data_IF_583074251324
#
_entry.id   IF_583074251324
#
_cell.length_a   1.000
_cell.length_b   1.000
_cell.length_c   1.000
_cell.angle_alpha   90.00
_cell.angle_beta   90.00
_cell.angle_gamma   90.00
#
_symmetry.space_group_name_H-M   'P 1'
#
loop_
_entity.id
_entity.type
_entity.pdbx_description
1 polymer ?
#
# COMPACT_ATOMS: atom_id res chain seq x y z
N UNK A 1 31.30 21.89 31.69
CA UNK A 1 30.60 22.92 30.30
C UNK A 1 29.27 22.57 31.16
N UNK A 2 28.11 23.70 30.90
CA UNK A 2 27.11 23.10 31.87
C UNK A 2 26.30 22.50 30.43
N UNK A 3 26.01 21.05 30.82
CA UNK A 3 25.37 20.24 29.79
C UNK A 3 24.18 21.00 28.57
N UNK A 4 23.26 21.51 30.30
CA UNK A 4 22.31 22.70 29.34
C UNK A 4 22.90 23.71 28.27
N UNK A 5 23.22 23.93 28.25
CA UNK A 5 24.13 25.34 27.49
C UNK A 5 25.05 24.68 26.11
N UNK A 6 25.00 23.64 26.11
CA UNK A 6 25.38 22.49 24.72
C UNK A 6 24.05 22.35 24.11
N UNK A 7 22.99 21.93 24.83
CA UNK A 7 22.01 21.66 24.21
C UNK A 7 21.31 22.86 23.73
N UNK A 8 21.58 24.08 24.21
CA UNK A 8 20.45 25.25 23.56
C UNK A 8 21.40 25.50 21.98
N UNK A 9 22.94 25.30 22.53
CA UNK A 9 23.94 26.01 21.38
C UNK A 9 23.78 24.76 20.27
N UNK A 10 23.41 23.49 19.95
CA UNK A 10 22.89 22.43 19.51
C UNK A 10 21.47 23.04 18.62
N UNK A 11 20.47 23.21 19.32
CA UNK A 11 19.19 23.76 19.06
C UNK A 11 19.38 25.01 18.37
N UNK A 12 20.52 26.10 18.35
CA UNK A 12 20.27 27.30 17.63
C UNK A 12 21.16 26.68 16.40
N UNK A 13 21.82 25.77 16.18
CA UNK A 13 22.60 25.33 14.81
C UNK A 13 21.66 24.93 13.93
N UNK A 14 20.66 24.18 15.23
CA UNK A 14 19.61 23.01 13.90
C UNK A 14 18.81 24.01 13.23
N UNK A 15 18.52 24.66 14.03
CA UNK A 15 17.54 26.20 13.92
C UNK A 15 18.02 27.00 12.27
N UNK A 16 19.57 27.22 12.84
CA UNK A 16 20.37 28.02 11.21
C UNK A 16 20.08 26.77 9.86
N UNK A 17 20.58 25.86 10.10
CA UNK A 17 20.41 25.18 9.23
C UNK A 17 19.08 24.56 8.21
N UNK A 18 17.89 24.56 9.25
CA UNK A 18 17.09 24.26 8.50
C UNK A 18 16.27 25.96 8.13
N UNK A 19 16.49 27.08 8.54
CA UNK A 19 15.92 28.25 7.71
C UNK A 19 17.26 28.71 7.05
N UNK A 20 18.49 27.84 6.51
CA UNK A 20 19.55 28.64 5.49
C UNK A 20 20.22 29.38 6.00
N UNK A 21 19.99 29.65 6.94
CA UNK A 21 20.64 31.42 8.12
C UNK A 21 22.40 31.26 7.75
N UNK A 22 22.94 29.90 7.82
CA UNK A 22 24.19 29.33 7.79
C UNK A 22 24.54 29.11 6.35
N UNK A 23 25.79 28.09 5.95
CA UNK A 23 25.63 27.70 4.56
C UNK A 23 26.15 25.85 5.23
N UNK A 24 25.42 24.90 4.93
CA UNK A 24 25.16 23.50 5.07
C UNK A 24 26.70 23.40 6.16
N UNK A 25 27.79 22.90 5.57
CA UNK A 25 29.25 22.50 6.04
C UNK A 25 29.67 23.34 7.06
N UNK A 26 29.12 24.79 7.08
CA UNK A 26 29.68 25.53 8.68
C UNK A 26 28.85 24.74 9.72
N UNK A 27 27.55 24.46 9.50
CA UNK A 27 26.42 24.20 10.75
C UNK A 27 27.18 22.56 10.98
N UNK A 28 27.24 21.86 9.80
CA UNK A 28 27.90 20.44 9.95
C UNK A 28 28.98 20.78 10.91
N UNK A 29 30.53 21.57 10.54
CA UNK A 29 31.26 21.42 11.70
C UNK A 29 30.93 21.71 12.83
N UNK A 30 30.29 22.38 13.27
CA UNK A 30 29.97 23.09 14.40
C UNK A 30 28.69 22.21 14.62
N UNK A 31 27.79 21.01 14.59
CA UNK A 31 27.09 20.35 15.19
C UNK A 31 28.16 19.04 15.75
N UNK A 32 29.55 18.76 15.09
CA UNK A 32 30.19 17.92 14.97
C UNK A 32 31.05 18.10 16.23
N UNK A 33 31.11 19.78 16.61
CA UNK A 33 32.47 20.21 17.12
C UNK A 33 31.70 19.99 18.86
N UNK A 34 30.30 20.57 18.91
CA UNK A 34 29.23 21.05 19.80
C UNK A 34 29.09 19.03 20.39
N UNK A 35 28.92 18.74 19.06
CA UNK A 35 28.75 17.31 20.22
C UNK A 35 29.71 16.33 20.10
N UNK A 36 30.89 16.76 20.17
CA UNK A 36 31.87 16.00 20.20
C UNK A 36 32.15 14.57 19.26
N UNK A 37 31.54 14.49 18.35
CA UNK A 37 31.42 13.28 17.93
C UNK A 37 30.18 12.35 18.05
N UNK A 38 29.92 12.17 19.58
CA UNK A 38 28.69 11.69 19.38
C UNK A 38 27.92 12.28 18.87
N UNK A 39 27.27 12.41 17.46
CA UNK A 39 26.59 12.46 16.71
C UNK A 39 25.28 13.09 17.48
N UNK A 40 24.75 14.61 17.23
CA UNK A 40 23.60 14.61 17.66
C UNK A 40 22.37 13.74 18.14
N UNK A 41 21.90 13.29 19.77
CA UNK A 41 21.51 12.08 19.76
C UNK A 41 20.06 12.17 19.00
N UNK A 42 19.69 11.54 17.82
CA UNK A 42 18.94 11.14 16.72
C UNK A 42 17.57 10.89 17.16
N UNK A 43 17.56 10.77 18.17
CA UNK A 43 16.63 10.20 19.28
C UNK A 43 15.04 11.05 18.87
N UNK A 44 15.55 12.12 18.79
CA UNK A 44 14.17 13.40 18.43
C UNK A 44 13.76 13.30 17.23
N UNK A 45 14.67 13.38 15.88
CA UNK A 45 14.69 13.82 14.64
C UNK A 45 13.76 12.15 14.07
N UNK A 46 14.57 10.87 14.67
CA UNK A 46 13.86 9.65 13.94
C UNK A 46 12.28 9.55 14.16
N UNK A 47 12.02 10.46 15.08
CA UNK A 47 10.16 9.82 15.37
C UNK A 47 9.40 9.93 14.28
N UNK A 48 9.59 11.31 12.99
CA UNK A 48 8.78 10.88 11.98
C UNK A 48 8.93 10.26 10.79
N UNK A 49 10.47 9.29 10.61
CA UNK A 49 10.59 9.02 9.85
C UNK A 49 9.55 6.99 9.75
N UNK A 50 9.93 6.67 11.11
CA UNK A 50 9.05 5.22 11.21
C UNK A 50 7.60 5.37 10.83
N UNK A 51 6.50 6.37 10.91
CA UNK A 51 5.06 6.12 10.51
C UNK A 51 4.93 5.79 8.93
N UNK A 52 5.79 6.42 7.88
CA UNK A 52 5.56 6.36 6.50
C UNK A 52 5.98 5.07 6.07
N UNK A 53 7.19 4.14 6.77
CA UNK A 53 7.22 3.01 6.71
C UNK A 53 6.25 1.79 7.07
N UNK A 54 5.42 2.40 8.54
CA UNK A 54 4.12 1.49 9.02
C UNK A 54 2.87 1.36 8.13
N UNK A 55 2.71 1.89 7.23
CA UNK A 55 1.88 2.57 6.47
C UNK A 55 1.61 1.40 5.38
N UNK A 56 2.60 1.25 4.43
CA UNK A 56 2.24 -0.13 3.69
C UNK A 56 2.31 -1.31 4.11
N UNK A 57 2.75 -1.28 5.29
CA UNK A 57 2.31 -2.46 6.23
C UNK A 57 1.11 -2.94 6.67
N UNK A 58 0.44 -1.76 7.05
CA UNK A 58 -1.02 -1.99 7.53
C UNK A 58 -1.50 -1.98 5.68
N UNK A 59 -1.55 -1.42 4.91
CA UNK A 59 -2.28 -2.09 3.48
C UNK A 59 -2.26 -3.79 3.56
N UNK A 60 -0.59 -4.06 3.67
CA UNK A 60 -0.50 -5.58 3.10
C UNK A 60 -1.28 -6.74 3.91
N UNK A 61 -1.53 -6.10 5.52
CA UNK A 61 -2.35 -6.71 6.70
C UNK A 61 -3.70 -6.69 6.31
N UNK A 62 -4.41 -5.87 4.76
CA UNK A 62 -6.11 -6.40 4.89
C UNK A 62 -6.07 -7.55 3.98
N UNK A 63 -4.85 -7.55 3.16
CA UNK A 63 -5.28 -8.89 2.23
C UNK A 63 -5.78 -10.40 2.91
N UNK A 64 -4.51 -10.70 3.91
CA UNK A 64 -4.63 -11.84 5.07
C UNK A 64 -6.17 -11.51 6.24
N UNK A 65 -5.86 -10.57 6.02
CA UNK A 65 -7.38 -10.30 7.28
C UNK A 65 -9.13 -10.42 6.03
N UNK A 66 -9.03 -9.70 4.97
CA UNK A 66 -9.77 -10.25 3.80
C UNK A 66 -10.14 -11.68 3.86
N UNK A 67 -9.50 -12.73 3.42
CA UNK A 67 -9.24 -14.18 3.09
C UNK A 67 -9.67 -14.37 4.51
N UNK A 68 -9.37 -14.29 5.87
CA UNK A 68 -10.33 -14.72 7.20
C UNK A 68 -11.31 -14.84 7.31
N UNK A 69 -11.93 -13.24 6.75
CA UNK A 69 -13.18 -12.92 6.92
C UNK A 69 -13.93 -13.77 6.23
N UNK A 70 -13.28 -13.95 4.96
CA UNK A 70 -14.21 -14.74 3.75
C UNK A 70 -14.14 -16.40 3.98
N UNK A 71 -12.93 -16.83 5.08
CA UNK A 71 -13.00 -18.29 5.29
C UNK A 71 -14.14 -18.16 6.39
N UNK A 72 -14.52 -17.33 7.01
CA UNK A 72 -15.16 -17.26 8.46
C UNK A 72 -16.67 -17.42 8.16
N UNK A 73 -16.93 -18.60 7.59
CA UNK A 73 -18.26 -19.32 7.45
C UNK A 73 -19.46 -19.02 8.43
N UNK A 74 -19.58 -18.85 9.94
CA UNK A 74 -20.05 -18.13 11.14
C UNK A 74 -20.67 -16.66 10.47
N UNK A 75 -19.69 -15.97 10.11
CA UNK A 75 -20.31 -14.80 9.65
C UNK A 75 -21.22 -14.63 8.63
N UNK A 76 -21.95 -13.87 8.54
CA UNK A 76 -23.08 -13.58 7.72
C UNK A 76 -22.75 -13.21 6.08
N UNK A 77 -23.38 -13.65 5.33
CA UNK A 77 -22.83 -13.26 3.97
C UNK A 77 -22.72 -11.88 4.00
N UNK A 78 -23.69 -11.04 4.35
CA UNK A 78 -24.02 -9.44 4.12
C UNK A 78 -22.98 -8.81 4.84
N UNK A 79 -22.04 -9.41 5.85
CA UNK A 79 -21.34 -8.42 6.66
C UNK A 79 -20.18 -8.62 6.30
N UNK A 80 -19.87 -10.02 5.67
CA UNK A 80 -18.42 -10.01 5.04
C UNK A 80 -18.46 -9.80 3.85
N UNK A 81 -19.57 -8.93 2.70
CA UNK A 81 -19.22 -8.04 1.74
C UNK A 81 -19.28 -6.88 2.32
N UNK A 82 -19.92 -6.02 3.17
CA UNK A 82 -19.95 -4.74 3.75
C UNK A 82 -18.32 -4.65 3.96
N UNK A 83 -18.16 -5.82 4.98
CA UNK A 83 -16.57 -5.15 5.67
C UNK A 83 -15.49 -5.26 4.30
N UNK A 84 -15.62 -5.63 3.73
CA UNK A 84 -14.65 -5.86 1.88
C UNK A 84 -14.46 -4.64 1.07
N UNK A 85 -15.84 -4.34 1.22
CA UNK A 85 -16.26 -3.03 0.53
C UNK A 85 -15.50 -1.69 1.31
N UNK A 86 -15.48 -1.69 2.78
CA UNK A 86 -15.15 -0.69 3.70
C UNK A 86 -13.51 -0.83 3.28
N UNK A 87 -12.91 -2.10 3.72
CA UNK A 87 -11.07 -2.16 2.99
C UNK A 87 -11.21 -1.38 1.82
N UNK A 88 -11.75 -2.07 0.71
CA UNK A 88 -11.60 -1.34 -0.82
C UNK A 88 -11.89 0.16 -0.51
N UNK A 89 -12.53 0.75 0.24
CA UNK A 89 -12.84 1.99 0.06
C UNK A 89 -11.65 2.80 1.07
N UNK A 90 -11.59 2.13 1.86
CA UNK A 90 -10.17 2.62 2.62
C UNK A 90 -8.73 2.30 1.84
N UNK A 91 -8.66 1.61 1.15
CA UNK A 91 -7.78 1.46 -0.40
C UNK A 91 -7.60 2.54 -1.50
N UNK A 92 -8.97 2.95 -1.67
CA UNK A 92 -9.09 4.19 -2.62
C UNK A 92 -8.82 5.16 -2.05
N UNK A 93 -9.38 5.55 -0.41
CA UNK A 93 -8.23 6.68 0.31
C UNK A 93 -7.41 7.07 0.27
N UNK A 94 -6.25 5.34 0.81
CA UNK A 94 -4.60 5.29 0.50
C UNK A 94 -4.76 5.85 -0.79
N UNK A 95 -5.04 5.45 -1.74
CA UNK A 95 -4.43 5.63 -3.35
C UNK A 95 -4.49 7.40 -3.19
N UNK A 96 -5.69 8.23 -2.70
CA UNK A 96 -5.65 9.47 -2.93
C UNK A 96 -4.98 9.80 -2.26
N UNK A 97 -4.84 9.71 -1.05
CA UNK A 97 -3.97 10.29 -0.04
C UNK A 97 -2.52 10.05 -0.55
N UNK A 98 -1.82 8.92 -0.81
CA UNK A 98 -0.64 9.06 -1.07
C UNK A 98 0.19 9.30 -2.77
N UNK A 99 -1.17 9.84 -3.57
CA UNK A 99 -0.87 10.53 -4.83
C UNK A 99 -0.62 11.76 -4.65
N UNK A 100 -1.56 12.30 -3.64
CA UNK A 100 -1.30 13.78 -3.12
C UNK A 100 -0.07 14.16 -1.94
N UNK A 101 0.58 13.48 -1.18
CA UNK A 101 1.95 13.12 -0.81
C UNK A 101 2.79 12.67 -1.91
N UNK A 102 3.01 12.33 -3.08
CA UNK A 102 3.69 11.83 -4.03
C UNK A 102 4.72 10.77 -3.33
N UNK A 103 3.70 9.99 -2.73
CA UNK A 103 4.24 8.65 -2.57
C UNK A 103 4.02 7.51 -3.17
N UNK A 104 4.75 6.68 -2.90
CA UNK A 104 4.21 5.49 -3.76
C UNK A 104 2.99 4.29 -3.89
N UNK A 105 2.64 4.99 -4.66
CA UNK A 105 0.99 4.67 -5.02
C UNK A 105 0.87 3.04 -5.03
N UNK A 106 1.98 2.47 -5.76
CA UNK A 106 2.09 0.88 -5.92
C UNK A 106 1.59 -0.13 -5.33
N UNK A 107 1.66 -0.06 -3.99
CA UNK A 107 1.19 -1.20 -3.10
C UNK A 107 -0.30 -1.04 -2.01
N UNK A 108 -0.87 0.75 -2.26
CA UNK A 108 -2.54 0.34 -2.03
C UNK A 108 -3.28 0.18 -3.28
N UNK A 109 -2.83 0.49 -4.51
CA UNK A 109 -3.16 -0.08 -5.54
C UNK A 109 -3.07 -1.42 -5.40
N UNK A 110 -1.82 -2.32 -5.80
CA UNK A 110 -2.30 -3.80 -5.73
C UNK A 110 -3.21 -4.33 -4.63
N UNK A 111 -2.60 -4.13 -3.10
CA UNK A 111 -3.84 -4.34 -1.94
C UNK A 111 -5.45 -4.40 -2.66
N UNK A 112 -5.59 -3.12 -3.04
CA UNK A 112 -7.22 -2.82 -3.36
C UNK A 112 -7.53 -3.66 -4.54
N UNK A 113 -6.56 -4.24 -5.35
CA UNK A 113 -7.28 -4.74 -6.40
C UNK A 113 -7.10 -6.54 -6.31
N UNK A 114 -6.28 -7.16 -5.26
CA UNK A 114 -6.57 -7.91 -5.00
C UNK A 114 -7.93 -8.16 -4.01
N UNK A 115 -8.43 -7.26 -3.59
CA UNK A 115 -9.27 -7.16 -2.50
C UNK A 115 -10.86 -7.17 -3.71
N UNK A 116 -10.50 -6.50 -4.47
CA UNK A 116 -11.47 -6.54 -5.52
C UNK A 116 -11.77 -7.61 -6.26
N UNK A 117 -10.77 -8.20 -6.44
CA UNK A 117 -11.04 -9.97 -7.40
C UNK A 117 -11.64 -10.68 -6.07
N UNK A 118 -11.10 -10.76 -4.89
CA UNK A 118 -11.45 -11.72 -3.79
C UNK A 118 -12.80 -11.20 -3.78
N UNK A 119 -13.62 -10.10 -3.65
CA UNK A 119 -14.86 -9.74 -3.21
C UNK A 119 -15.69 -9.95 -4.77
N UNK A 120 -15.25 -9.63 -5.84
CA UNK A 120 -16.54 -10.32 -6.98
C UNK A 120 -16.28 -11.86 -6.92
N UNK A 121 -15.39 -12.52 -6.97
CA UNK A 121 -15.72 -14.20 -6.73
C UNK A 121 -16.47 -14.66 -5.75
N UNK A 122 -16.13 -13.73 -4.73
CA UNK A 122 -17.36 -14.10 -2.96
C UNK A 122 -18.53 -13.91 -3.73
N UNK A 123 -19.04 -12.82 -4.38
CA UNK A 123 -20.15 -12.07 -4.80
C UNK A 123 -20.62 -13.54 -5.74
N UNK A 124 -19.90 -14.01 -6.65
CA UNK A 124 -20.22 -14.84 -7.63
C UNK A 124 -20.76 -15.97 -7.28
N UNK A 125 -19.84 -16.47 -6.18
CA UNK A 125 -19.91 -17.92 -5.77
C UNK A 125 -21.23 -17.91 -4.70
N UNK A 126 -21.79 -17.07 -4.42
CA UNK A 126 -23.05 -17.10 -3.99
C UNK A 126 -23.99 -17.02 -4.52
N UNK A 127 -24.43 -15.80 -5.44
CA UNK A 127 -25.30 -15.42 -6.05
C UNK A 127 -25.80 -16.68 -7.32
N UNK A 128 -24.39 -16.98 -7.82
CA UNK A 128 -24.53 -17.99 -9.25
C UNK A 128 -23.96 -18.87 -8.83
N UNK A 129 -23.92 -19.82 -7.63
CA UNK A 129 -23.12 -20.87 -7.25
C UNK A 129 -23.53 -22.02 -8.41
N UNK A 130 -24.30 -22.04 -9.04
CA UNK A 130 -24.83 -23.76 -9.96
C UNK A 130 -24.08 -23.28 -11.48
N UNK A 131 -23.76 -22.10 -11.64
CA UNK A 131 -22.92 -21.55 -13.02
C UNK A 131 -21.78 -21.26 -13.00
N UNK A 132 -20.46 -22.01 -13.25
CA UNK A 132 -18.94 -22.17 -13.38
C UNK A 132 -19.13 -20.81 -14.54
N UNK A 133 -19.57 -20.57 -15.60
CA UNK A 133 -19.81 -20.13 -16.57
C UNK A 133 -19.61 -18.31 -15.87
N UNK A 134 -20.47 -18.24 -15.05
CA UNK A 134 -20.32 -16.93 -13.97
C UNK A 134 -19.02 -16.30 -13.65
N UNK A 135 -18.23 -17.76 -13.30
CA UNK A 135 -16.93 -16.96 -12.35
C UNK A 135 -15.73 -16.54 -13.37
N UNK A 136 -15.98 -17.45 -14.58
CA UNK A 136 -14.67 -17.28 -15.80
C UNK A 136 -15.15 -15.66 -16.07
N UNK A 137 -16.74 -15.94 -16.59
CA UNK A 137 -17.27 -14.55 -16.78
C UNK A 137 -16.49 -13.01 -16.01
N UNK A 138 -16.61 -13.11 -14.52
CA UNK A 138 -16.01 -11.98 -13.51
C UNK A 138 -14.73 -12.23 -13.58
N UNK A 139 -13.72 -13.73 -13.56
CA UNK A 139 -12.68 -13.21 -13.62
C UNK A 139 -11.56 -12.80 -14.97
N UNK A 140 -12.67 -12.62 -16.18
CA UNK A 140 -12.27 -12.34 -17.50
C UNK A 140 -12.58 -10.55 -17.48
N UNK A 141 -13.75 -10.25 -16.35
CA UNK A 141 -14.07 -8.78 -16.33
C UNK A 141 -12.66 -8.26 -15.70
N UNK A 142 -12.49 -8.94 -14.21
CA UNK A 142 -11.23 -8.40 -13.50
C UNK A 142 -10.12 -8.04 -14.82
N UNK A 143 -9.81 -9.21 -15.03
CA UNK A 143 -8.09 -8.74 -15.77
C UNK A 143 -8.43 -7.91 -16.41
N UNK A 144 -9.52 -7.80 -17.64
CA UNK A 144 -9.71 -6.30 -18.57
C UNK A 144 -9.49 -5.26 -17.31
N UNK A 145 -10.29 -5.52 -16.33
CA UNK A 145 -10.41 -4.04 -15.50
C UNK A 145 -8.65 -3.74 -14.82
N UNK A 146 -7.93 -4.59 -15.09
CA UNK A 146 -6.97 -4.25 -14.63
C UNK A 146 -5.77 -3.97 -15.54
N UNK A 147 -6.02 -4.55 -16.96
CA UNK A 147 -5.64 -3.96 -18.12
C UNK A 147 -5.49 -2.83 -18.59
N UNK A 148 -6.85 -1.90 -18.03
CA UNK A 148 -7.11 -0.98 -18.61
C UNK A 148 -6.71 -0.06 -17.58
N UNK A 149 -6.88 -0.17 -16.43
CA UNK A 149 -6.25 0.26 -15.04
C UNK A 149 -4.41 0.69 -15.55
N UNK A 150 -3.78 -0.33 -15.81
CA UNK A 150 -2.66 -0.71 -16.17
C UNK A 150 -2.19 0.43 -16.97
N UNK A 151 -2.83 0.16 -17.94
CA UNK A 151 -2.47 0.91 -19.03
C UNK A 151 -2.69 2.69 -18.95
N UNK A 152 -4.05 3.11 -18.31
CA UNK A 152 -4.26 4.26 -17.68
C UNK A 152 -3.27 5.06 -16.76
N UNK A 153 -3.08 4.73 -15.84
CA UNK A 153 -1.70 4.78 -14.51
C UNK A 153 -0.53 4.37 -14.70
N UNK A 154 -0.38 4.02 -15.89
CA UNK A 154 1.13 3.33 -16.62
C UNK A 154 1.93 2.47 -15.28
N UNK A 155 0.81 1.90 -14.49
CA UNK A 155 1.42 0.76 -13.78
C UNK A 155 1.62 -0.63 -14.88
N UNK A 156 3.36 -0.88 -14.84
CA UNK A 156 3.51 -2.32 -15.24
C UNK A 156 3.08 -3.77 -15.02
N UNK A 157 2.71 -3.63 -13.21
CA UNK A 157 2.80 -4.86 -12.91
C UNK A 157 1.06 -5.19 -13.04
N UNK A 158 0.30 -4.15 -12.97
CA UNK A 158 -1.21 -4.81 -12.84
C UNK A 158 -1.07 -4.80 -14.95
N UNK A 159 -0.55 -4.56 -15.91
CA UNK A 159 -0.79 -5.41 -17.48
C UNK A 159 0.02 -6.64 -17.20
N UNK A 160 0.89 -6.49 -16.67
CA UNK A 160 1.42 -8.20 -16.25
C UNK A 160 0.86 -9.07 -15.31
N UNK A 161 0.24 -8.78 -14.77
CA UNK A 161 -1.07 -9.77 -13.70
C UNK A 161 -2.09 -9.89 -14.83
N UNK A 162 -2.82 -8.60 -15.02
CA UNK A 162 -3.72 -8.97 -16.29
C UNK A 162 -3.38 -9.83 -17.67
N UNK A 163 -2.53 -9.71 -18.49
CA UNK A 163 -1.92 -10.75 -18.95
C UNK A 163 -1.55 -12.49 -18.86
N UNK A 164 -0.81 -12.17 -17.61
CA UNK A 164 -0.97 -13.70 -17.16
C UNK A 164 -1.73 -14.35 -16.79
N UNK A 165 -3.03 -13.60 -15.89
CA UNK A 165 -4.16 -13.81 -15.52
C UNK A 165 -4.93 -14.70 -17.00
N UNK A 166 -5.16 -13.74 -17.83
CA UNK A 166 -5.71 -13.77 -19.23
C UNK A 166 -5.59 -14.90 -19.55
N UNK A 167 -3.83 -15.28 -20.13
CA UNK A 167 -3.19 -16.21 -20.47
C UNK A 167 -3.93 -17.65 -19.59
N UNK A 168 -3.48 -17.35 -18.65
CA UNK A 168 -4.36 -19.06 -17.45
C UNK A 168 -5.55 -19.37 -17.54
N UNK A 169 -6.84 -17.93 -17.72
CA UNK A 169 -8.01 -18.27 -18.16
C UNK A 169 -8.23 -19.30 -19.25
N UNK A 170 -7.29 -18.55 -20.41
CA UNK A 170 -7.44 -19.43 -21.99
C UNK A 170 -7.13 -20.88 -21.70
N UNK A 171 -6.26 -21.13 -21.18
CA UNK A 171 -5.55 -22.31 -20.68
C UNK A 171 -6.57 -23.30 -20.02
N UNK A 172 -7.49 -22.72 -19.04
CA UNK A 172 -8.89 -22.95 -17.98
C UNK A 172 -9.52 -24.23 -18.74
N UNK A 173 -9.93 -22.71 -19.78
CA UNK A 173 -11.18 -23.05 -20.48
C UNK A 173 -10.84 -23.95 -22.08
N UNK A 174 -9.77 -24.09 -22.38
CA UNK A 174 -9.39 -24.96 -23.06
C UNK A 174 -9.02 -26.35 -23.07
N UNK A 175 -8.69 -26.43 -21.46
CA UNK A 175 -8.30 -27.63 -21.10
C UNK A 175 -9.58 -28.49 -20.69
N UNK A 176 -10.59 -27.75 -20.08
CA UNK A 176 -12.04 -28.07 -19.88
C UNK A 176 -12.87 -28.86 -20.85
N UNK A 177 -12.35 -27.63 -22.34
CA UNK A 177 -13.37 -28.40 -23.80
C UNK A 177 -12.63 -29.28 -24.00
N UNK A 178 -11.04 -29.72 -24.10
CA UNK A 178 -10.21 -30.60 -24.09
C UNK A 178 -10.72 -32.36 -23.77
N UNK A 179 -11.16 -32.28 -22.72
CA UNK A 179 -11.59 -33.39 -21.88
C UNK A 179 -12.59 -33.50 -21.51
#
# INVERSE_FOLDING_TARGET
>A
MDDQRKLIIVKEITYWKENKMLPEHYCDYLLTLYTEGNGVEENKIRKKRNSVFLLPLLFFSFIPLTIFLLYFTELSFILQMAISLIFLIFCFVGIFLYNKKQLNVDIPAAVAAIIFLLFSVAFVLKFFSNAIIFLYIILFLNCLFWYLCGKKYKLLYFTIAAIIGATLLIILVVSKYLL
#
